data_IF_486392350478
#
_entry.id   IF_486392350478
#
_cell.length_a   1.000
_cell.length_b   1.000
_cell.length_c   1.000
_cell.angle_alpha   90.00
_cell.angle_beta   90.00
_cell.angle_gamma   90.00
#
_symmetry.space_group_name_H-M   'P 1'
#
loop_
_entity.id
_entity.type
_entity.pdbx_description
1 polymer ?
#
# COMPACT_ATOMS: atom_id res chain seq x y z
N UNK A 1 -1.18 5.71 15.70
CA UNK A 1 -0.22 4.87 14.81
C UNK A 1 -0.87 5.65 13.81
N UNK A 2 0.34 5.89 13.20
CA UNK A 2 -0.06 6.61 11.47
C UNK A 2 1.19 7.82 11.22
N UNK A 3 1.81 7.02 10.15
CA UNK A 3 2.81 8.24 9.85
C UNK A 3 2.53 9.58 8.75
N UNK A 4 1.28 9.63 8.87
CA UNK A 4 0.16 10.75 7.98
C UNK A 4 0.91 12.24 8.73
N UNK A 5 1.16 12.18 9.68
CA UNK A 5 1.13 13.93 10.03
C UNK A 5 2.87 13.99 10.13
N UNK A 6 3.70 13.06 9.97
CA UNK A 6 5.26 13.30 9.90
C UNK A 6 5.45 13.62 8.62
N UNK A 7 4.91 12.44 7.23
CA UNK A 7 4.74 12.23 5.81
C UNK A 7 4.30 14.23 5.05
N UNK A 8 3.28 14.49 5.56
CA UNK A 8 2.92 16.05 5.47
C UNK A 8 3.75 17.57 5.95
N UNK A 9 4.42 17.02 7.29
CA UNK A 9 5.28 17.75 7.78
C UNK A 9 6.91 17.89 7.23
N UNK A 10 6.76 16.98 6.36
CA UNK A 10 8.50 16.85 5.46
C UNK A 10 9.35 15.91 6.77
N UNK A 11 8.75 15.29 8.33
CA UNK A 11 9.74 15.41 9.17
C UNK A 11 10.34 14.03 8.87
N UNK A 12 10.55 13.55 7.91
CA UNK A 12 10.65 11.76 7.23
C UNK A 12 12.10 12.34 7.02
N UNK A 13 13.29 11.47 7.87
CA UNK A 13 14.59 11.46 7.42
C UNK A 13 15.04 10.34 8.01
N UNK A 14 16.16 10.07 7.71
CA UNK A 14 16.77 8.39 7.55
C UNK A 14 17.59 8.22 6.96
N UNK A 15 18.22 6.68 6.61
CA UNK A 15 19.10 6.08 5.89
C UNK A 15 18.67 4.43 5.27
N UNK A 16 17.30 4.65 5.19
CA UNK A 16 16.92 3.23 4.67
C UNK A 16 15.99 3.40 3.25
N UNK A 17 16.00 1.79 2.74
CA UNK A 17 15.38 2.06 0.85
C UNK A 17 14.09 1.59 1.05
N UNK A 18 13.20 1.72 1.99
CA UNK A 18 11.67 1.08 1.87
C UNK A 18 11.24 1.89 3.24
N UNK A 19 9.68 2.77 2.59
CA UNK A 19 9.29 3.21 3.74
C UNK A 19 7.77 3.01 3.91
N UNK A 20 7.66 1.68 4.73
CA UNK A 20 6.09 1.49 5.07
C UNK A 20 5.24 2.86 5.24
N UNK A 21 3.75 2.31 4.73
CA UNK A 21 2.94 3.58 4.96
C UNK A 21 1.57 2.32 5.18
N UNK A 22 0.57 3.25 6.56
CA UNK A 22 -0.24 2.46 6.89
C UNK A 22 -1.49 3.27 5.89
N UNK A 23 -2.89 2.96 6.38
CA UNK A 23 -4.01 3.21 5.73
C UNK A 23 -4.30 4.30 5.86
N UNK A 24 -4.35 4.88 6.68
CA UNK A 24 -4.87 6.28 7.26
C UNK A 24 -3.95 7.83 5.96
N UNK A 25 -3.01 7.05 5.61
CA UNK A 25 -2.11 7.82 4.87
C UNK A 25 -2.39 7.48 3.27
N UNK A 26 -3.10 8.48 2.56
CA UNK A 26 -3.16 8.55 1.34
C UNK A 26 -2.06 8.68 0.27
N UNK A 27 -2.13 7.31 -0.59
CA UNK A 27 -0.85 7.02 -0.98
C UNK A 27 0.08 7.66 -1.89
N UNK A 28 -1.42 8.45 -2.82
CA UNK A 28 -0.82 9.43 -3.64
C UNK A 28 0.02 10.94 -3.00
N UNK A 29 0.07 10.84 -1.43
CA UNK A 29 0.56 12.19 -0.85
C UNK A 29 2.01 11.59 -0.55
N UNK A 30 1.75 10.35 -0.14
CA UNK A 30 3.30 9.61 0.52
C UNK A 30 4.46 9.61 -0.83
N UNK A 31 3.62 9.10 -1.99
CA UNK A 31 4.50 9.32 -3.51
C UNK A 31 4.89 10.59 -4.10
N UNK A 32 3.93 11.62 -3.82
CA UNK A 32 4.35 13.14 -3.80
C UNK A 32 5.76 13.30 -3.05
N UNK A 33 5.87 12.96 -1.43
CA UNK A 33 6.49 13.87 -0.44
C UNK A 33 7.83 12.57 -0.38
N UNK A 34 7.81 11.38 -0.75
CA UNK A 34 8.66 10.14 -0.62
C UNK A 34 8.80 9.46 -1.46
N UNK A 35 8.60 9.72 -2.88
CA UNK A 35 8.67 8.58 -3.88
C UNK A 35 10.03 8.81 -4.21
N UNK A 36 10.19 10.14 -4.42
CA UNK A 36 11.78 10.29 -4.98
C UNK A 36 12.71 9.83 -4.79
N UNK A 37 12.81 9.45 -3.30
CA UNK A 37 13.79 9.16 -2.02
C UNK A 37 14.10 7.77 -1.59
N UNK A 38 12.32 7.11 -1.09
CA UNK A 38 12.62 6.33 -0.41
C UNK A 38 11.14 4.79 -1.70
N UNK A 39 11.65 3.84 -1.93
CA UNK A 39 10.60 2.34 -2.04
C UNK A 39 9.21 2.70 -1.23
N UNK A 40 8.06 2.77 -1.54
CA UNK A 40 7.00 2.88 -0.80
C UNK A 40 6.76 1.07 -0.27
N UNK A 41 6.18 0.75 0.92
CA UNK A 41 5.13 -0.13 1.20
C UNK A 41 4.38 -0.28 1.41
N UNK A 42 3.15 -0.74 1.27
CA UNK A 42 1.86 -0.72 1.33
C UNK A 42 0.43 -0.13 0.66
N UNK A 43 -0.27 0.18 1.19
CA UNK A 43 -1.08 0.37 2.49
C UNK A 43 -2.63 0.10 2.91
N UNK A 44 -3.18 -1.11 2.33
CA UNK A 44 -4.18 -1.41 1.98
C UNK A 44 -5.18 -1.60 3.46
N UNK A 45 -5.73 -1.02 4.20
CA UNK A 45 -6.87 -1.44 5.24
C UNK A 45 -7.16 -2.88 5.36
N UNK A 46 -6.37 -3.91 6.32
CA UNK A 46 -6.84 -5.65 6.24
C UNK A 46 -8.58 -5.59 6.41
N UNK A 47 -9.05 -4.94 6.54
CA UNK A 47 -10.60 -5.09 6.57
C UNK A 47 -10.90 -5.15 5.25
N UNK A 48 -10.55 -4.85 4.27
CA UNK A 48 -11.08 -4.60 2.95
C UNK A 48 -10.78 -6.59 1.82
N UNK A 49 -9.69 -7.27 3.02
CA UNK A 49 -10.03 -8.34 2.40
C UNK A 49 -11.31 -9.16 2.55
N UNK A 50 -12.25 -8.42 3.75
CA UNK A 50 -13.55 -9.33 3.79
C UNK A 50 -14.20 -9.57 2.20
N UNK A 51 -14.05 -8.49 1.66
CA UNK A 51 -14.43 -8.08 0.21
C UNK A 51 -13.70 -8.85 -1.16
N UNK A 52 -14.19 -9.56 -1.91
CA UNK A 52 -13.29 -9.17 -2.57
C UNK A 52 -13.31 -8.27 -4.16
N UNK A 53 -14.74 -7.11 -3.68
CA UNK A 53 -14.95 -6.11 -4.73
C UNK A 53 -13.72 -4.96 -3.87
N UNK A 54 -14.23 -5.28 -2.81
CA UNK A 54 -13.06 -4.01 -2.11
C UNK A 54 -12.02 -4.04 -2.10
N UNK A 55 -11.08 -5.37 -1.99
CA UNK A 55 -9.71 -5.58 -2.04
C UNK A 55 -9.57 -5.03 -3.39
N UNK A 56 -10.40 -5.42 -4.29
CA UNK A 56 -10.20 -5.06 -6.05
C UNK A 56 -10.13 -3.90 -6.73
N UNK A 57 -11.07 -3.19 -5.58
CA UNK A 57 -10.97 -1.36 -6.08
C UNK A 57 -9.91 -0.77 -5.18
N UNK A 58 -9.39 -1.09 -4.19
CA UNK A 58 -8.36 -0.77 -3.19
C UNK A 58 -6.79 -1.42 -4.33
N UNK A 59 -6.65 -2.36 -4.19
CA UNK A 59 -5.53 -2.97 -5.67
C UNK A 59 -5.04 -2.19 -6.75
N UNK A 60 -6.52 -1.57 -7.03
CA UNK A 60 -6.39 -0.94 -8.50
C UNK A 60 -6.55 0.27 -8.85
N UNK A 61 -6.75 1.14 -7.60
CA UNK A 61 -6.44 2.10 -7.00
C UNK A 61 -5.00 2.66 -6.71
N UNK A 62 -4.46 1.74 -5.80
CA UNK A 62 -3.04 1.64 -5.54
C UNK A 62 -2.24 1.68 -6.84
N UNK A 63 -2.70 0.42 -7.74
CA UNK A 63 -1.37 -0.04 -8.91
C UNK A 63 -1.69 1.65 -9.71
N UNK A 64 -2.84 1.63 -9.54
CA UNK A 64 -2.72 2.74 -10.82
C UNK A 64 -1.74 4.73 -10.50
N UNK A 65 -2.32 4.60 -9.02
CA UNK A 65 -1.51 5.59 -8.03
C UNK A 65 0.14 5.62 -7.75
N UNK A 66 0.57 4.39 -8.33
CA UNK A 66 2.13 3.27 -8.19
C UNK A 66 2.67 3.18 -9.41
N UNK A 67 1.62 3.86 -10.35
CA UNK A 67 2.51 3.28 -12.19
C UNK A 67 3.70 2.76 -12.24
N UNK A 68 4.05 4.63 -12.80
CA UNK A 68 5.15 4.98 -12.79
C UNK A 68 6.17 5.02 -11.16
N UNK A 69 5.43 4.59 -9.89
CA UNK A 69 6.46 4.44 -8.99
C UNK A 69 7.34 3.00 -8.29
N UNK A 70 8.44 3.51 -7.27
CA UNK A 70 8.45 1.74 -6.50
C UNK A 70 7.99 1.85 -6.01
N UNK A 71 7.47 0.35 -5.86
CA UNK A 71 6.12 0.11 -4.64
C UNK A 71 6.09 -1.52 -4.49
N UNK A 72 6.07 -1.57 -2.68
CA UNK A 72 5.58 -2.80 -2.82
C UNK A 72 4.07 -2.85 -1.63
N UNK A 73 3.41 -3.91 -2.67
CA UNK A 73 2.23 -4.12 -2.21
C UNK A 73 2.43 -4.61 -0.67
N UNK A 74 1.51 -4.34 0.34
CA UNK A 74 1.08 -4.59 1.49
C UNK A 74 0.05 -3.72 1.86
N UNK A 75 -0.29 -4.76 3.38
CA UNK A 75 -1.70 -4.31 4.21
C UNK A 75 -0.83 -3.08 4.83
N UNK A 76 -1.72 -2.33 5.18
CA UNK A 76 -1.15 -1.17 6.31
C UNK A 76 -0.75 -1.45 7.46
N UNK A 77 -1.25 -3.20 8.16
CA UNK A 77 -1.09 -3.38 9.88
C UNK A 77 -1.39 -5.25 8.72
N UNK A 78 -1.11 -5.79 10.37
CA UNK A 78 -1.07 -6.97 9.71
C UNK A 78 -2.56 -7.82 9.83
N UNK A 79 -2.69 -8.67 8.97
CA UNK A 79 -4.17 -9.71 8.60
C UNK A 79 -4.54 -10.01 9.94
N UNK A 80 -5.79 -9.98 10.09
CA UNK A 80 -6.85 -10.44 11.13
C UNK A 80 -7.14 -11.97 11.16
N UNK A 81 -7.25 -12.59 12.36
CA UNK A 81 -6.95 -14.10 11.95
C UNK A 81 -8.12 -14.67 11.46
N UNK A 82 -9.30 -14.05 11.48
CA UNK A 82 -10.67 -14.88 10.64
C UNK A 82 -10.90 -14.28 9.20
N UNK A 83 -9.86 -13.82 8.79
CA UNK A 83 -9.98 -13.79 7.17
C UNK A 83 -9.84 -14.86 6.54
N UNK A 84 -10.84 -15.26 5.76
CA UNK A 84 -10.26 -16.11 4.87
C UNK A 84 -9.24 -16.23 4.34
N UNK A 85 -8.29 -17.60 4.11
CA UNK A 85 -7.08 -17.58 3.22
C UNK A 85 -7.11 -17.03 1.89
N UNK A 86 -8.44 -17.64 1.20
CA UNK A 86 -8.64 -17.39 0.27
C UNK A 86 -8.57 -15.72 -0.71
N UNK A 87 -9.03 -15.00 0.41
CA UNK A 87 -9.10 -13.86 0.04
C UNK A 87 -7.61 -13.29 0.21
N UNK A 88 -6.80 -13.55 0.91
CA UNK A 88 -5.48 -13.09 0.66
C UNK A 88 -4.77 -13.66 0.33
N UNK A 89 -4.65 -15.09 -0.40
CA UNK A 89 -4.51 -15.52 -1.93
C UNK A 89 -4.94 -14.35 -3.08
N UNK A 90 -6.05 -14.17 -3.24
CA UNK A 90 -7.10 -12.75 -4.02
C UNK A 90 -6.22 -11.96 -4.37
N UNK A 91 -6.02 -11.38 -3.13
CA UNK A 91 -5.27 -9.74 -2.70
C UNK A 91 -3.90 -10.28 -3.21
N UNK A 92 -3.27 -10.86 -2.96
CA UNK A 92 -1.33 -11.67 -3.77
C UNK A 92 -1.99 -11.48 -5.37
N UNK A 93 -2.40 -12.19 -5.55
CA UNK A 93 -2.85 -13.12 -6.84
C UNK A 93 -2.99 -11.69 -7.93
N UNK A 94 -4.35 -10.60 -7.60
CA UNK A 94 -4.62 -9.20 -8.07
C UNK A 94 -3.46 -8.48 -8.31
N UNK A 95 -2.81 -8.36 -6.77
CA UNK A 95 -1.33 -7.52 -7.32
C UNK A 95 -0.65 -7.71 -8.19
N UNK A 96 -0.41 -9.32 -8.23
CA UNK A 96 0.53 -9.58 -9.61
C UNK A 96 -0.25 -9.06 -10.67
N UNK A 97 -1.23 -9.79 -10.94
CA UNK A 97 -2.19 -9.21 -12.34
C UNK A 97 -1.69 -7.64 -12.69
N UNK A 98 -2.13 -6.94 -11.61
CA UNK A 98 -2.09 -4.85 -11.81
C UNK A 98 -0.71 -4.73 -12.13
N UNK A 99 -0.15 -5.04 -11.38
CA UNK A 99 1.37 -4.40 -11.26
C UNK A 99 2.46 -4.70 -12.35
N UNK A 100 1.83 -5.94 -13.58
CA UNK A 100 2.96 -5.97 -14.53
C UNK A 100 3.24 -5.07 -15.43
N UNK A 101 4.31 -4.93 -15.97
CA UNK A 101 4.41 -4.12 -16.76
C UNK A 101 5.50 -4.87 -17.92
N UNK A 102 5.19 -4.89 -19.00
CA UNK A 102 5.45 -5.35 -20.82
C UNK A 102 7.02 -5.17 -20.37
#
# INVERSE_FOLDING_TARGET
KGVAAFVEQGLVYGNFDVFGVDWGTPMALAKEKLGEKYVLQGNMEPCRLYSKEATKACVSSLAETMKDGRHIFNLGHGILPDVPVENAKYFVKLCQELSRRD
#
